data_IF_690891638901
#
_entry.id   IF_690891638901
#
_cell.length_a   1.000
_cell.length_b   1.000
_cell.length_c   1.000
_cell.angle_alpha   90.00
_cell.angle_beta   90.00
_cell.angle_gamma   90.00
#
_symmetry.space_group_name_H-M   'P 1'
#
loop_
_entity.id
_entity.type
_entity.pdbx_description
1 polymer ?
#
# COMPACT_ATOMS: atom_id res chain seq x y z
N UNK A 1 3.06 13.60 2.91
CA UNK A 1 3.55 12.24 3.31
C UNK A 1 3.32 12.15 4.87
N UNK A 2 2.73 13.38 5.53
CA UNK A 2 2.28 13.20 6.83
C UNK A 2 0.85 12.52 6.96
N UNK A 3 -0.01 12.76 6.29
CA UNK A 3 -1.32 12.10 6.18
C UNK A 3 -1.31 10.56 5.80
N UNK A 4 -0.09 9.74 5.40
CA UNK A 4 0.22 8.57 5.11
C UNK A 4 0.82 7.77 6.71
N UNK A 5 1.93 8.61 6.87
CA UNK A 5 2.62 8.27 8.04
C UNK A 5 1.55 7.73 9.23
N UNK A 6 0.56 8.69 9.68
CA UNK A 6 -0.45 8.31 10.61
C UNK A 6 -1.56 7.05 10.43
N UNK A 7 -1.19 5.92 9.04
CA UNK A 7 -1.88 5.27 8.96
C UNK A 7 -0.93 4.04 8.99
N UNK A 8 -0.57 3.35 10.14
CA UNK A 8 0.99 2.79 10.13
C UNK A 8 0.73 1.35 11.09
N UNK A 9 -1.35 1.18 11.37
CA UNK A 9 -0.95 0.17 12.25
C UNK A 9 -2.22 -0.94 10.73
N UNK A 10 -2.41 -2.11 11.73
CA UNK A 10 -3.03 -3.71 11.67
C UNK A 10 -4.59 -2.88 10.92
N UNK A 11 -5.30 -1.62 11.97
CA UNK A 11 -6.51 -1.37 12.48
C UNK A 11 -6.52 -0.11 11.50
N UNK A 12 -5.35 0.56 10.34
CA UNK A 12 -5.86 1.46 9.65
C UNK A 12 -3.81 1.39 8.99
N UNK A 13 -3.91 0.83 7.81
CA UNK A 13 -2.85 0.73 7.18
C UNK A 13 -2.95 1.26 5.51
N UNK A 14 -2.01 2.65 5.67
CA UNK A 14 -2.24 3.23 4.57
C UNK A 14 -0.81 3.13 3.91
N UNK A 15 -0.90 3.04 2.90
CA UNK A 15 1.20 3.04 1.88
C UNK A 15 0.43 4.30 0.74
N UNK A 16 1.90 4.82 0.31
CA UNK A 16 1.79 5.80 -1.08
C UNK A 16 2.52 4.30 -1.74
N UNK A 17 1.82 4.73 -3.56
CA UNK A 17 3.17 3.81 -4.17
C UNK A 17 2.75 4.53 -5.34
N UNK A 18 3.73 4.98 -6.14
CA UNK A 18 3.82 5.83 -7.32
C UNK A 18 3.07 7.33 -7.19
N UNK A 19 2.96 7.56 -5.82
CA UNK A 19 2.65 9.22 -5.79
C UNK A 19 1.29 8.97 -5.43
N UNK A 20 0.42 8.27 -5.93
CA UNK A 20 -0.47 7.68 -4.78
C UNK A 20 -0.97 7.00 -3.56
N UNK A 21 -1.88 6.87 -3.02
CA UNK A 21 -2.41 6.47 -1.35
C UNK A 21 -3.13 5.36 -1.69
N UNK A 22 -2.95 4.64 -1.03
CA UNK A 22 -4.01 3.32 -0.81
C UNK A 22 -4.06 2.50 0.42
N UNK A 23 -6.22 2.57 0.68
CA UNK A 23 -6.13 1.87 2.23
C UNK A 23 -5.78 0.76 1.97
N UNK A 24 -4.79 -0.42 1.88
CA UNK A 24 -4.79 -1.40 2.73
C UNK A 24 -5.09 -2.41 3.03
N UNK A 25 -5.78 -2.00 4.43
CA UNK A 25 -6.14 -2.16 5.84
C UNK A 25 -7.30 -3.44 5.72
N UNK A 26 -8.11 -3.26 4.29
CA UNK A 26 -9.08 -4.65 4.40
C UNK A 26 -7.86 -5.57 3.56
N UNK A 27 -7.21 -5.40 3.09
CA UNK A 27 -6.26 -6.48 2.34
C UNK A 27 -5.03 -7.37 2.86
N UNK A 28 -4.99 -6.50 3.95
CA UNK A 28 -3.93 -7.47 5.36
C UNK A 28 -4.00 -8.42 4.79
N UNK A 29 -4.96 -9.36 5.28
CA UNK A 29 -5.08 -10.47 5.63
C UNK A 29 -5.64 -11.75 4.23
N UNK A 30 -5.48 -10.83 2.79
CA UNK A 30 -5.96 -11.55 1.86
C UNK A 30 -4.68 -11.56 0.86
N UNK A 31 -3.68 -10.88 1.19
CA UNK A 31 -2.37 -10.86 0.55
C UNK A 31 -1.86 -12.29 0.48
N UNK A 32 -1.83 -12.26 -1.13
CA UNK A 32 -0.93 -14.21 -1.15
C UNK A 32 0.12 -13.90 -0.53
N UNK A 33 1.03 -12.91 -0.81
CA UNK A 33 2.78 -13.07 0.20
C UNK A 33 2.77 -13.00 1.70
N UNK A 34 1.70 -13.00 2.06
CA UNK A 34 1.11 -12.90 3.45
C UNK A 34 1.03 -11.20 4.14
N UNK A 35 0.44 -11.25 5.46
CA UNK A 35 0.46 -10.11 5.72
C UNK A 35 1.15 -9.39 6.40
N UNK A 36 2.22 -9.98 6.90
CA UNK A 36 3.59 -9.05 7.08
C UNK A 36 4.03 -8.12 6.03
N UNK A 37 3.90 -8.58 4.93
CA UNK A 37 4.41 -8.00 3.48
C UNK A 37 3.51 -6.45 3.44
N UNK A 38 2.28 -6.26 4.03
CA UNK A 38 1.47 -5.39 4.00
C UNK A 38 1.65 -4.35 5.41
N UNK A 39 1.83 -4.83 6.47
CA UNK A 39 1.99 -4.22 7.45
C UNK A 39 3.55 -3.41 7.40
N UNK A 40 4.76 -3.98 7.29
CA UNK A 40 5.95 -3.61 6.94
C UNK A 40 5.59 -2.42 5.94
N UNK A 41 4.79 -1.73 5.56
CA UNK A 41 4.73 -0.67 4.79
C UNK A 41 3.24 0.09 4.95
N UNK A 42 2.70 -0.16 5.89
CA UNK A 42 1.74 1.07 6.58
C UNK A 42 2.45 2.02 7.04
N UNK A 43 2.14 3.10 6.52
CA UNK A 43 2.86 4.62 6.50
C UNK A 43 3.87 4.59 5.49
N UNK A 44 4.28 3.92 4.81
CA UNK A 44 5.22 4.18 3.85
C UNK A 44 5.11 4.64 2.63
N UNK A 45 6.16 5.31 2.07
CA UNK A 45 6.00 5.36 0.36
C UNK A 45 6.55 3.68 0.26
N UNK A 46 5.90 2.66 -0.41
CA UNK A 46 6.00 1.33 -0.62
C UNK A 46 6.50 0.96 -2.23
N UNK A 47 6.72 2.81 -3.26
CA UNK A 47 7.01 2.36 -4.65
C UNK A 47 7.98 1.36 -4.94
N UNK A 48 9.23 1.86 -3.96
CA UNK A 48 10.45 0.29 -4.37
C UNK A 48 9.46 -0.99 -3.84
N UNK A 49 9.37 -0.97 -2.74
CA UNK A 49 9.05 -2.45 -2.20
C UNK A 49 7.72 -2.82 -2.84
N UNK A 50 6.91 -2.39 -3.42
CA UNK A 50 5.74 -2.64 -4.36
C UNK A 50 6.40 -3.21 -5.92
N UNK A 51 6.77 -2.90 -6.48
CA UNK A 51 8.21 -2.56 -7.67
C UNK A 51 8.91 -3.51 -7.74
N UNK A 52 9.68 -4.09 -6.49
CA UNK A 52 10.81 -5.10 -6.77
C UNK A 52 9.97 -6.06 -6.80
N UNK A 53 8.53 -5.99 -6.11
CA UNK A 53 7.95 -7.76 -5.76
C UNK A 53 7.27 -8.10 -6.87
N UNK A 54 6.84 -7.36 -7.19
CA UNK A 54 5.50 -7.11 -8.12
C UNK A 54 5.75 -6.51 -9.88
N UNK A 55 6.62 -5.65 -9.78
CA UNK A 55 7.10 -4.94 -11.20
C UNK A 55 6.29 -3.81 -11.18
N UNK A 56 5.47 -3.41 -10.44
CA UNK A 56 5.00 -2.30 -10.80
C UNK A 56 3.45 -2.34 -11.37
N UNK A 57 3.17 -3.98 -11.52
CA UNK A 57 2.15 -3.96 -12.92
C UNK A 57 1.25 -5.22 -12.62
N UNK A 58 0.48 -5.25 -13.48
CA UNK A 58 -0.43 -6.99 -13.65
C UNK A 58 -1.10 -6.88 -12.80
N UNK A 59 -1.63 -8.31 -12.46
CA UNK A 59 -2.75 -8.47 -11.38
C UNK A 59 -2.68 -7.45 -10.13
N UNK A 60 -1.55 -7.93 -9.74
CA UNK A 60 -1.41 -6.77 -8.06
C UNK A 60 -1.36 -5.32 -8.70
N UNK A 61 -0.75 -4.98 -9.54
CA UNK A 61 -1.57 -3.39 -9.83
C UNK A 61 -2.92 -3.04 -10.12
N UNK A 62 -3.87 -4.16 -10.41
CA UNK A 62 -4.67 -4.12 -10.97
C UNK A 62 -5.81 -4.12 -9.34
N UNK A 63 -5.03 -4.99 -8.51
CA UNK A 63 -5.79 -5.09 -6.94
C UNK A 63 -5.50 -4.21 -6.29
N UNK A 64 -4.07 -3.67 -6.82
CA UNK A 64 -3.90 -2.10 -5.82
C UNK A 64 -4.63 -0.87 -6.14
N UNK A 65 -4.93 -1.31 -7.33
CA UNK A 65 -6.01 0.05 -7.95
C UNK A 65 -7.01 0.32 -6.96
N UNK A 66 -7.79 -0.89 -7.22
CA UNK A 66 -8.93 -1.17 -5.84
C UNK A 66 -9.04 -0.36 -4.95
N UNK A 67 -7.97 -0.36 -4.33
CA UNK A 67 -7.63 0.54 -2.44
C UNK A 67 -7.11 1.74 -2.89
N UNK A 68 -7.17 2.50 -3.85
CA UNK A 68 -6.85 3.90 -4.15
C UNK A 68 -7.66 4.67 -3.59
N UNK A 69 -7.46 5.79 -2.40
CA UNK A 69 -7.92 6.77 -1.98
C UNK A 69 -7.91 8.20 -2.61
N UNK A 70 -6.62 8.55 -3.29
CA UNK A 70 -6.29 9.48 -4.11
C UNK A 70 -4.93 9.81 -4.15
N UNK A 71 -4.57 10.81 -4.51
CA UNK A 71 -2.85 11.44 -5.10
C UNK A 71 -2.45 12.11 -3.18
N UNK A 72 -0.88 11.41 -3.62
CA UNK A 72 -0.48 11.38 -2.05
C UNK A 72 -0.16 13.26 -2.16
N UNK A 73 -0.54 13.92 -1.24
CA UNK A 73 -0.58 15.74 -0.96
C UNK A 73 0.85 15.66 -0.47
N UNK A 74 1.33 16.52 -0.95
CA UNK A 74 2.75 17.32 -0.91
C UNK A 74 3.19 17.98 0.62
#
# INVERSE_FOLDING_TARGET
>A
MDQVAGHRSAASCWAAVDGQVYDLTSWINRHPGGPERILSICGTDATQAFTAQHGGGGIAGQILRSFRIGPLAG
#
